data_IF_395947978169
#
_entry.id   IF_395947978169
#
_cell.length_a   1.000
_cell.length_b   1.000
_cell.length_c   1.000
_cell.angle_alpha   90.00
_cell.angle_beta   90.00
_cell.angle_gamma   90.00
#
_symmetry.space_group_name_H-M   'P 1'
#
loop_
_entity.id
_entity.type
_entity.pdbx_description
1 polymer ?
#
# COMPACT_ATOMS: atom_id res chain seq x y z
N UNK A 1 -5.96 3.18 -5.80
CA UNK A 1 -5.74 4.17 -5.83
C UNK A 1 -6.57 5.10 -5.27
N UNK A 2 -6.62 6.16 -4.99
CA UNK A 2 -7.63 7.01 -4.85
C UNK A 2 -7.05 8.74 -5.22
N UNK A 3 -7.94 9.65 -5.47
CA UNK A 3 -7.88 11.16 -5.46
C UNK A 3 -6.79 11.26 -6.47
N UNK A 4 -6.44 10.78 -7.55
CA UNK A 4 -5.59 11.22 -8.46
C UNK A 4 -5.81 12.68 -8.88
N UNK A 5 -4.33 13.29 -9.46
CA UNK A 5 -4.63 14.50 -10.32
C UNK A 5 -5.06 14.37 -11.69
N UNK A 6 -4.47 14.78 -12.50
CA UNK A 6 -4.55 14.76 -14.15
C UNK A 6 -4.87 13.03 -14.48
N UNK A 7 -4.10 12.24 -14.31
CA UNK A 7 -4.00 10.41 -14.35
C UNK A 7 -3.72 9.95 -13.12
N UNK A 8 -4.02 8.43 -13.49
CA UNK A 8 -3.28 7.55 -12.52
C UNK A 8 -1.82 6.74 -12.22
N UNK A 9 -1.64 6.64 -13.82
CA UNK A 9 -0.41 6.08 -14.09
C UNK A 9 0.19 6.81 -15.43
N UNK A 10 1.28 6.92 -15.61
CA UNK A 10 2.55 7.21 -16.81
C UNK A 10 3.38 6.35 -16.81
N UNK A 11 4.24 6.00 -17.73
CA UNK A 11 5.53 6.34 -18.20
C UNK A 11 5.46 4.10 -18.52
N UNK A 12 6.30 3.47 -18.35
CA UNK A 12 6.74 1.87 -19.06
C UNK A 12 6.98 2.10 -20.61
N UNK A 13 7.95 3.26 -20.57
CA UNK A 13 8.75 3.04 -21.86
C UNK A 13 9.87 2.23 -22.17
N UNK A 14 11.38 2.47 -23.21
CA UNK A 14 11.83 1.78 -22.95
C UNK A 14 11.79 0.25 -22.93
N UNK A 15 10.84 0.28 -23.80
CA UNK A 15 10.30 -1.44 -24.38
C UNK A 15 9.83 -2.41 -23.14
N UNK A 16 9.45 -1.63 -21.69
CA UNK A 16 8.74 -2.35 -20.55
C UNK A 16 7.90 -3.16 -20.92
N UNK A 17 7.21 -3.90 -20.58
CA UNK A 17 6.15 -4.71 -20.27
C UNK A 17 5.35 -4.94 -19.20
N UNK A 18 4.74 -4.43 -19.06
CA UNK A 18 3.38 -4.03 -17.69
C UNK A 18 2.07 -4.73 -17.72
N UNK A 19 1.60 -5.49 -16.86
CA UNK A 19 0.44 -5.75 -16.06
C UNK A 19 0.12 -4.97 -15.87
N UNK A 20 -1.30 -4.23 -15.76
CA UNK A 20 -1.81 -3.14 -14.97
C UNK A 20 -3.17 -3.96 -15.19
N UNK A 21 -4.09 -4.81 -13.84
CA UNK A 21 -4.49 -5.90 -13.41
C UNK A 21 -5.22 -6.06 -11.92
N UNK A 22 -6.91 -5.68 -11.89
CA UNK A 22 -7.32 -6.18 -10.80
C UNK A 22 -7.29 -4.91 -9.49
N UNK A 23 -6.79 -3.28 -10.09
CA UNK A 23 -7.13 -2.70 -9.48
C UNK A 23 -8.18 -1.94 -9.39
N UNK A 24 -8.62 -1.24 -7.88
CA UNK A 24 -9.69 -0.41 -7.14
C UNK A 24 -9.19 1.24 -7.62
N UNK A 25 -9.91 1.98 -8.34
CA UNK A 25 -9.59 3.18 -8.95
C UNK A 25 -11.23 3.93 -8.30
N UNK A 26 -10.25 4.81 -7.33
CA UNK A 26 -11.76 5.48 -6.57
C UNK A 26 -11.57 6.97 -7.04
N UNK A 27 -11.83 7.57 -7.72
CA UNK A 27 -11.90 9.53 -8.06
C UNK A 27 -12.20 9.99 -6.79
N UNK A 28 -11.77 10.84 -7.11
CA UNK A 28 -11.36 11.83 -5.31
C UNK A 28 -11.22 13.35 -6.15
N UNK A 29 -12.10 14.54 -4.95
CA UNK A 29 -11.78 15.74 -5.29
C UNK A 29 -11.15 16.01 -6.49
N UNK A 30 -9.96 16.13 -6.46
CA UNK A 30 -8.84 16.52 -7.53
C UNK A 30 -8.80 15.80 -8.63
N UNK A 31 -9.04 14.33 -8.86
CA UNK A 31 -9.35 13.57 -9.68
C UNK A 31 -10.24 14.20 -11.10
N UNK A 32 -9.25 14.60 -11.82
CA UNK A 32 -9.74 15.33 -13.24
C UNK A 32 -10.58 14.43 -14.65
N UNK A 33 -9.90 13.27 -14.40
CA UNK A 33 -10.32 12.24 -15.69
C UNK A 33 -10.61 11.14 -15.17
N UNK A 34 -11.37 10.01 -15.24
CA UNK A 34 -11.51 8.58 -15.20
C UNK A 34 -10.19 7.86 -16.11
N UNK A 35 -9.01 8.03 -16.18
CA UNK A 35 -8.28 7.78 -16.76
C UNK A 35 -6.82 6.73 -16.37
N UNK A 36 -7.05 5.37 -16.80
CA UNK A 36 -5.99 4.60 -15.83
C UNK A 36 -4.47 4.78 -16.55
N UNK A 37 -4.41 4.69 -17.45
CA UNK A 37 -3.49 5.07 -17.71
C UNK A 37 -2.53 6.25 -19.21
N UNK A 38 -1.85 6.82 -18.78
CA UNK A 38 -1.05 7.39 -20.16
C UNK A 38 0.37 6.62 -20.78
N UNK A 39 0.36 5.81 -21.63
CA UNK A 39 1.24 5.60 -22.20
C UNK A 39 2.79 6.29 -22.40
N UNK A 40 3.54 5.51 -22.44
CA UNK A 40 5.16 6.55 -22.24
C UNK A 40 5.38 7.43 -23.83
N UNK A 41 5.68 8.40 -24.34
CA UNK A 41 6.01 9.26 -25.13
C UNK A 41 6.78 8.67 -26.53
N UNK A 42 7.79 7.74 -26.07
CA UNK A 42 8.74 7.05 -26.38
C UNK A 42 7.98 5.56 -27.50
N UNK A 43 6.35 5.25 -27.06
CA UNK A 43 6.14 4.49 -27.62
C UNK A 43 6.48 2.95 -28.02
N UNK A 44 7.39 2.73 -26.85
CA UNK A 44 8.00 1.15 -27.10
C UNK A 44 7.67 -0.10 -25.99
N UNK A 45 6.95 0.64 -24.74
CA UNK A 45 6.26 0.09 -23.65
C UNK A 45 5.00 -0.78 -24.56
N UNK A 46 4.95 -2.11 -23.53
CA UNK A 46 3.38 -2.73 -24.17
C UNK A 46 2.83 -2.95 -22.66
N UNK A 47 1.30 -2.83 -23.02
CA UNK A 47 0.57 -3.22 -21.93
C UNK A 47 -0.59 -3.65 -21.76
N UNK A 48 -0.75 -4.50 -20.89
CA UNK A 48 -1.88 -5.70 -20.59
C UNK A 48 -2.56 -4.43 -19.31
N UNK A 49 -4.06 -4.42 -20.01
CA UNK A 49 -4.92 -3.84 -18.91
C UNK A 49 -6.11 -4.54 -18.57
N UNK A 50 -6.87 -5.12 -17.60
CA UNK A 50 -7.71 -5.51 -17.70
C UNK A 50 -8.33 -5.75 -16.00
N UNK A 51 -9.52 -6.12 -15.68
CA UNK A 51 -10.14 -5.93 -14.91
C UNK A 51 -9.85 -5.23 -13.87
N UNK A 52 -9.95 -4.08 -14.39
CA UNK A 52 -10.17 -2.60 -13.29
C UNK A 52 -10.94 -2.54 -13.22
N UNK A 53 -11.62 -2.12 -11.70
CA UNK A 53 -12.48 -1.22 -11.56
C UNK A 53 -12.41 0.66 -11.04
N UNK A 54 -13.31 1.31 -11.76
CA UNK A 54 -13.42 2.69 -11.44
C UNK A 54 -14.86 3.17 -11.16
N UNK A 55 -14.57 3.37 -9.68
CA UNK A 55 -15.89 3.91 -8.88
C UNK A 55 -16.50 4.84 -9.77
N UNK A 56 -17.96 4.28 -9.79
CA UNK A 56 -18.39 5.65 -10.05
C UNK A 56 -18.49 5.59 -11.54
N UNK A 57 -18.16 5.04 -13.14
CA UNK A 57 -17.70 4.18 -14.15
C UNK A 57 -18.06 3.07 -14.81
N UNK A 58 -18.84 2.97 -14.78
CA UNK A 58 -19.36 1.62 -15.29
C UNK A 58 -18.52 1.65 -16.78
N UNK A 59 -18.36 2.06 -17.68
CA UNK A 59 -18.05 2.21 -19.36
C UNK A 59 -16.37 1.77 -19.24
N UNK A 60 -15.62 2.25 -18.27
CA UNK A 60 -14.29 2.20 -17.96
C UNK A 60 -14.09 0.82 -17.20
N UNK A 61 -14.59 0.70 -16.44
CA UNK A 61 -14.82 -0.83 -15.53
C UNK A 61 -15.19 -1.98 -16.23
N UNK A 62 -16.34 -2.19 -17.62
CA UNK A 62 -16.33 -2.83 -18.57
C UNK A 62 -15.40 -3.32 -19.50
N UNK A 63 -14.59 -1.99 -20.10
CA UNK A 63 -13.41 -2.28 -21.39
C UNK A 63 -12.58 -0.50 -20.46
N UNK A 64 -11.33 -1.39 -19.62
CA UNK A 64 -10.72 -0.54 -19.36
C UNK A 64 -9.98 0.16 -20.20
N UNK A 65 -9.72 -0.53 -21.67
CA UNK A 65 -8.92 0.47 -22.54
C UNK A 65 -9.65 1.95 -22.91
N UNK A 66 -11.00 1.61 -22.98
CA UNK A 66 -11.16 3.10 -23.03
C UNK A 66 -10.48 4.57 -22.04
N UNK A 67 -9.95 3.72 -20.92
CA UNK A 67 -9.69 5.01 -20.15
C UNK A 67 -7.79 4.97 -20.53
N UNK A 68 -7.42 4.23 -21.37
CA UNK A 68 -6.39 4.51 -21.85
C UNK A 68 -5.78 5.31 -22.56
N UNK A 69 -4.64 6.50 -22.79
CA UNK A 69 -4.55 7.12 -23.74
C UNK A 69 -2.78 6.47 -24.44
N UNK A 70 -3.43 5.54 -25.74
CA UNK A 70 -3.15 4.64 -26.66
C UNK A 70 -2.47 5.32 -27.60
N UNK A 71 -1.74 6.00 -27.81
CA UNK A 71 -1.43 6.47 -28.56
C UNK A 71 -0.66 6.13 -30.12
N UNK A 72 0.20 5.16 -29.44
CA UNK A 72 0.76 4.26 -30.31
C UNK A 72 0.49 2.83 -30.56
N UNK A 73 -0.67 2.10 -29.67
CA UNK A 73 -0.93 0.94 -30.12
C UNK A 73 0.27 0.00 -29.27
N UNK A 74 0.58 0.52 -27.97
CA UNK A 74 1.27 -0.15 -27.22
C UNK A 74 0.07 -1.19 -26.35
N UNK A 75 -0.92 -1.16 -26.15
CA UNK A 75 -2.33 -2.00 -25.80
C UNK A 75 -1.87 -3.34 -26.44
N UNK A 76 -1.49 -4.72 -25.19
CA UNK A 76 -1.71 -6.14 -25.79
C UNK A 76 -3.01 -6.74 -24.91
N UNK A 77 -3.02 -7.60 -25.75
CA UNK A 77 -4.72 -8.40 -25.33
C UNK A 77 -4.21 -9.73 -24.91
N UNK A 78 -3.25 -9.79 -24.38
CA UNK A 78 -3.19 -11.01 -23.19
C UNK A 78 -1.64 -10.51 -22.18
N UNK A 79 -1.86 -10.88 -20.95
CA UNK A 79 -1.10 -10.61 -20.09
C UNK A 79 0.50 -11.29 -19.93
N UNK A 80 1.25 -10.55 -20.02
CA UNK A 80 2.81 -10.73 -19.74
C UNK A 80 3.34 -11.97 -19.04
N UNK A 81 3.93 -12.60 -18.81
CA UNK A 81 4.50 -13.71 -17.82
C UNK A 81 5.02 -13.40 -16.88
N UNK A 82 4.60 -13.63 -15.46
CA UNK A 82 4.33 -13.25 -14.15
C UNK A 82 5.08 -14.47 -13.12
N UNK A 83 5.21 -14.75 -12.03
CA UNK A 83 4.84 -15.57 -10.95
C UNK A 83 3.68 -15.43 -10.81
N UNK A 84 2.80 -16.68 -10.66
CA UNK A 84 1.41 -16.69 -9.85
C UNK A 84 1.27 -15.99 -8.84
N UNK A 85 0.93 -15.33 -8.23
CA UNK A 85 0.02 -14.41 -6.86
C UNK A 85 -1.85 -14.82 -6.63
N UNK A 86 -1.84 -15.00 -5.26
CA UNK A 86 -3.48 -15.09 -5.12
C UNK A 86 -4.23 -13.50 -5.40
N UNK A 87 -4.98 -13.63 -5.89
CA UNK A 87 -5.43 -12.29 -6.74
C UNK A 87 -7.23 -12.02 -5.64
N UNK A 88 -6.99 -10.60 -5.15
CA UNK A 88 -8.24 -10.76 -4.80
C UNK A 88 -8.95 -10.07 -5.80
N UNK A 89 -10.32 -9.95 -5.67
CA UNK A 89 -11.77 -8.97 -7.11
C UNK A 89 -11.35 -7.80 -6.45
N UNK A 90 -11.03 -6.88 -7.22
CA UNK A 90 -11.04 -5.23 -7.07
C UNK A 90 -11.46 -4.75 -5.74
N UNK A 91 -12.83 -5.76 -5.77
CA UNK A 91 -14.04 -4.61 -4.72
C UNK A 91 -13.21 -5.38 -3.07
N UNK A 92 -13.23 -6.58 -3.11
CA UNK A 92 -12.69 -7.28 -2.23
C UNK A 92 -11.42 -6.73 -1.81
N UNK A 93 -10.06 -6.03 -2.67
CA UNK A 93 -9.32 -5.69 -2.37
C UNK A 93 -8.91 -4.69 -1.53
N UNK A 94 -10.04 -3.85 -2.21
CA UNK A 94 -10.39 -2.34 -1.22
C UNK A 94 -10.89 -2.49 0.06
N UNK A 95 -12.04 -3.84 0.37
CA UNK A 95 -12.17 -3.08 1.75
C UNK A 95 -11.53 -3.90 2.82
N UNK A 96 -10.56 -4.81 2.04
CA UNK A 96 -9.10 -5.07 2.93
C UNK A 96 -8.07 -4.34 3.38
N UNK A 97 -7.66 -3.82 2.06
CA UNK A 97 -6.63 -2.30 2.29
C UNK A 97 -7.42 -1.28 3.61
N UNK A 98 -8.73 -1.12 3.29
CA UNK A 98 -9.18 0.42 4.26
C UNK A 98 -9.32 -0.38 5.60
N UNK A 99 -9.08 -1.94 5.43
CA UNK A 99 -8.92 -2.54 7.22
C UNK A 99 -8.01 -2.51 7.43
N UNK A 100 -6.69 -2.95 6.90
CA UNK A 100 -5.44 -3.37 7.22
C UNK A 100 -4.27 -2.68 6.69
N UNK A 101 -4.56 -1.62 5.63
CA UNK A 101 -3.17 -0.79 5.43
C UNK A 101 -2.46 -0.09 6.50
N UNK A 102 -1.43 0.02 6.63
CA UNK A 102 -0.61 0.90 7.14
C UNK A 102 -0.06 0.52 8.47
N UNK A 103 0.22 0.95 9.41
CA UNK A 103 0.24 0.82 11.06
C UNK A 103 -1.23 0.65 11.31
N UNK A 104 -2.07 -0.69 11.30
CA UNK A 104 -3.70 -0.65 11.49
C UNK A 104 -3.49 -1.19 13.03
N UNK A 105 -2.72 -1.71 13.37
CA UNK A 105 -2.54 -1.82 15.32
C UNK A 105 -2.26 -0.84 15.75
N UNK A 106 -1.73 0.50 15.37
CA UNK A 106 -1.89 1.61 16.29
C UNK A 106 -1.54 2.99 15.20
N UNK A 107 -3.20 3.21 14.20
CA UNK A 107 -2.74 3.95 13.52
C UNK A 107 -3.15 5.63 14.67
N UNK A 108 -2.26 6.29 14.30
CA UNK A 108 -2.00 7.83 14.27
C UNK A 108 -3.50 8.69 13.89
N UNK A 109 -2.88 9.91 14.24
CA UNK A 109 -4.37 10.71 13.65
C UNK A 109 -4.25 11.06 12.05
N UNK A 110 -2.91 10.83 11.38
CA UNK A 110 -3.01 10.95 9.91
C UNK A 110 -3.75 9.40 9.46
N UNK A 111 -2.96 8.45 9.40
CA UNK A 111 -3.75 7.87 8.87
C UNK A 111 -5.19 7.39 9.00
N UNK A 112 -5.31 7.48 10.73
CA UNK A 112 -7.21 7.93 10.17
C UNK A 112 -7.61 8.51 10.21
N UNK A 113 -7.46 10.06 9.38
CA UNK A 113 -7.75 10.88 8.69
C UNK A 113 -7.92 10.88 7.28
N UNK A 114 -6.72 10.08 6.57
CA UNK A 114 -6.36 9.47 5.28
C UNK A 114 -7.59 8.05 4.93
N UNK A 115 -7.57 7.08 5.90
CA UNK A 115 -8.70 6.51 5.53
C UNK A 115 -10.00 6.76 5.65
N UNK A 116 -10.33 7.74 6.66
CA UNK A 116 -11.58 8.55 6.49
C UNK A 116 -11.93 9.10 4.75
N UNK A 117 -10.72 10.15 4.66
CA UNK A 117 -10.99 10.61 3.55
C UNK A 117 -11.53 9.37 1.93
N UNK A 118 -9.95 8.50 1.95
CA UNK A 118 -10.56 7.57 1.09
C UNK A 118 -11.90 7.16 1.07
N UNK A 119 -12.39 6.67 2.51
CA UNK A 119 -13.65 5.61 2.42
C UNK A 119 -14.86 6.30 2.34
N UNK A 120 -14.68 7.85 2.52
CA UNK A 120 -16.06 9.01 2.10
C UNK A 120 -15.69 9.75 0.71
N UNK A 121 -14.82 9.75 -0.03
CA UNK A 121 -14.83 10.31 -1.05
C UNK A 121 -14.00 11.83 -0.67
N UNK A 122 -13.20 12.20 0.48
CA UNK A 122 -12.88 13.42 0.70
C UNK A 122 -11.71 13.93 0.79
N UNK A 123 -11.64 15.34 -0.05
CA UNK A 123 -10.13 16.10 0.32
C UNK A 123 -10.28 17.13 1.20
N UNK A 124 -10.36 16.68 2.67
CA UNK A 124 -10.31 17.68 3.47
C UNK A 124 -9.22 18.58 3.25
N UNK A 125 -7.94 18.69 3.16
CA UNK A 125 -7.10 19.20 3.33
C UNK A 125 -6.30 19.94 1.99
N UNK A 126 -5.60 21.15 2.01
CA UNK A 126 -5.38 21.55 1.19
C UNK A 126 -6.26 21.54 -0.25
N UNK A 127 -5.60 22.03 -1.30
CA UNK A 127 -6.25 22.24 -2.54
C UNK A 127 -7.53 20.59 -2.97
N UNK A 128 -8.41 20.54 -2.53
CA UNK A 128 -8.79 19.43 -3.01
C UNK A 128 -8.06 18.08 -2.82
N UNK A 129 -7.83 18.06 -1.08
CA UNK A 129 -6.85 16.73 -0.43
C UNK A 129 -5.37 16.65 -0.71
N UNK A 130 -5.00 17.76 -1.81
CA UNK A 130 -3.55 18.02 -1.90
C UNK A 130 -3.11 18.78 -1.45
N UNK A 131 -2.08 18.70 -0.38
CA UNK A 131 -1.00 19.37 0.60
C UNK A 131 0.48 19.90 0.41
N UNK A 132 0.72 21.05 0.22
CA UNK A 132 1.71 21.14 0.04
C UNK A 132 2.99 21.37 0.88
N UNK A 133 2.44 21.79 1.87
CA UNK A 133 3.18 20.93 3.45
C UNK A 133 2.17 20.50 4.67
N UNK A 134 2.86 20.10 5.31
CA UNK A 134 2.80 19.36 6.84
C UNK A 134 1.80 20.30 7.09
N UNK A 135 2.33 21.52 7.53
CA UNK A 135 1.83 22.39 8.01
C UNK A 135 0.19 22.23 8.03
N UNK A 136 -0.29 22.11 6.69
CA UNK A 136 -1.40 22.24 6.51
C UNK A 136 -2.83 20.84 6.99
N UNK A 137 -1.64 20.10 7.98
CA UNK A 137 -2.84 19.00 8.69
C UNK A 137 -2.06 19.22 9.49
N UNK A 138 -1.39 20.23 10.33
CA UNK A 138 -1.33 20.38 11.81
C UNK A 138 0.21 20.09 12.31
N UNK A 139 1.06 19.67 11.09
CA UNK A 139 2.91 19.61 11.56
C UNK A 139 2.85 18.21 12.10
N UNK A 140 3.76 17.37 12.00
CA UNK A 140 4.07 16.22 12.78
C UNK A 140 3.55 15.44 13.42
N UNK A 141 2.50 14.53 13.69
CA UNK A 141 2.47 13.92 15.15
C UNK A 141 3.49 14.11 15.99
N UNK A 142 2.89 14.27 17.01
CA UNK A 142 3.46 13.98 18.59
C UNK A 142 3.23 12.56 18.82
N UNK A 143 3.62 11.82 19.20
CA UNK A 143 3.98 10.50 19.14
C UNK A 143 4.08 10.26 20.92
N UNK A 144 2.88 9.10 21.26
CA UNK A 144 2.52 9.35 22.88
C UNK A 144 3.92 8.62 23.12
N UNK A 145 5.07 8.76 23.80
CA UNK A 145 5.84 7.83 24.30
C UNK A 145 5.62 6.87 25.51
N UNK A 146 5.20 5.22 25.14
CA UNK A 146 5.06 4.43 26.49
C UNK A 146 6.04 4.31 27.27
N UNK A 147 5.99 3.60 28.73
CA UNK A 147 7.27 3.04 29.43
C UNK A 147 7.68 2.11 29.01
N UNK A 148 8.77 1.58 28.14
CA UNK A 148 9.17 0.71 27.69
C UNK A 148 9.57 -0.65 28.36
N UNK A 149 9.25 -1.18 28.11
CA UNK A 149 9.21 -2.66 29.27
C UNK A 149 10.69 -3.36 29.32
N UNK A 150 10.98 -3.62 30.19
CA UNK A 150 12.63 -4.20 30.53
C UNK A 150 13.13 -5.03 29.47
N UNK A 151 13.73 -4.33 28.97
CA UNK A 151 15.11 -5.35 28.32
C UNK A 151 16.71 -5.02 28.18
N UNK A 152 16.99 -5.83 29.05
CA UNK A 152 18.22 -6.38 30.32
C UNK A 152 19.51 -6.08 29.35
N UNK A 153 19.52 -6.64 28.16
CA UNK A 153 20.68 -6.95 27.09
C UNK A 153 20.36 -6.11 26.13
N UNK A 154 19.68 -5.13 25.62
CA UNK A 154 19.22 -4.25 25.35
C UNK A 154 18.92 -4.34 23.34
N UNK A 155 18.84 -6.31 23.24
CA UNK A 155 18.60 -6.43 22.23
C UNK A 155 16.99 -6.20 21.35
N UNK A 156 16.04 -5.42 21.86
CA UNK A 156 15.21 -4.91 21.08
C UNK A 156 13.43 -6.14 21.83
N UNK A 157 14.42 -7.16 22.27
CA UNK A 157 13.33 -8.25 22.74
C UNK A 157 12.95 -8.13 24.46
N UNK A 158 11.53 -8.10 24.94
CA UNK A 158 11.28 -7.49 26.31
C UNK A 158 11.59 -8.56 27.27
N UNK A 159 12.39 -8.57 28.90
CA UNK A 159 13.16 -9.64 29.05
C UNK A 159 11.78 -10.88 29.92
N UNK A 160 10.79 -10.03 29.90
CA UNK A 160 8.91 -10.94 29.78
C UNK A 160 8.94 -11.56 29.37
N UNK A 161 9.12 -11.40 27.67
CA UNK A 161 8.77 -12.10 26.35
C UNK A 161 10.01 -13.22 26.39
N UNK A 162 10.96 -13.11 26.55
CA UNK A 162 12.26 -14.13 26.06
C UNK A 162 12.05 -15.13 27.32
N UNK A 163 12.02 -14.63 28.14
CA UNK A 163 11.83 -15.70 29.51
C UNK A 163 10.36 -16.45 29.56
N UNK A 164 9.65 -16.17 28.54
CA UNK A 164 8.47 -17.04 28.23
C UNK A 164 8.97 -18.15 26.87
N UNK A 165 9.79 -17.55 25.92
CA UNK A 165 9.58 -18.56 25.18
C UNK A 165 11.24 -19.08 25.11
N UNK A 166 11.85 -18.98 26.54
CA UNK A 166 13.32 -20.26 26.57
C UNK A 166 14.22 -19.74 26.38
N UNK A 167 14.46 -18.23 25.62
CA UNK A 167 15.21 -17.79 25.41
C UNK A 167 16.17 -16.84 26.87
N UNK A 168 17.49 -16.18 26.57
CA UNK A 168 18.28 -15.55 27.46
C UNK A 168 18.04 -14.24 27.78
N UNK A 169 17.34 -13.26 28.72
CA UNK A 169 17.78 -12.03 28.23
C UNK A 169 18.59 -11.29 28.84
N UNK A 170 19.74 -12.22 29.04
CA UNK A 170 21.22 -11.52 29.50
C UNK A 170 21.96 -11.32 28.21
N UNK A 171 21.64 -12.02 26.86
CA UNK A 171 22.32 -12.64 25.72
C UNK A 171 21.97 -11.95 24.52
N UNK A 172 22.17 -10.57 24.24
CA UNK A 172 21.66 -10.23 23.05
C UNK A 172 22.05 -10.82 21.88
N UNK A 173 22.82 -11.75 21.80
CA UNK A 173 23.37 -12.40 20.45
C UNK A 173 22.03 -13.57 19.86
N UNK A 174 21.48 -14.17 20.89
CA UNK A 174 20.25 -14.47 20.77
C UNK A 174 19.12 -13.56 20.00
N UNK A 175 18.73 -12.60 20.32
CA UNK A 175 18.11 -12.11 19.30
C UNK A 175 18.39 -12.32 17.28
N UNK A 176 19.39 -12.57 17.04
CA UNK A 176 19.50 -12.99 15.89
C UNK A 176 19.64 -14.59 15.59
N UNK A 177 19.39 -15.05 16.50
CA UNK A 177 19.79 -17.11 16.02
C UNK A 177 17.88 -17.18 15.78
N UNK A 178 18.10 -18.84 15.19
CA UNK A 178 16.57 -19.28 14.72
C UNK A 178 16.45 -20.11 15.75
N UNK A 179 16.20 -20.12 17.00
CA UNK A 179 15.79 -20.70 18.19
C UNK A 179 14.41 -21.59 17.55
N UNK A 180 13.50 -20.14 17.85
CA UNK A 180 11.79 -20.51 17.92
C UNK A 180 11.76 -21.13 16.37
N UNK A 181 11.97 -20.45 15.78
CA UNK A 181 11.62 -21.04 13.75
C UNK A 181 12.62 -20.97 13.06
N UNK A 182 12.78 -21.81 11.98
CA UNK A 182 13.37 -21.73 11.17
C UNK A 182 14.26 -20.96 9.93
N UNK A 183 12.84 -20.09 9.55
CA UNK A 183 13.09 -19.01 8.51
C UNK A 183 13.10 -17.75 9.25
N UNK A 184 12.85 -17.61 10.39
CA UNK A 184 12.75 -16.21 11.07
C UNK A 184 13.84 -16.57 12.03
N UNK A 185 14.39 -14.91 12.24
CA UNK A 185 15.26 -15.12 14.06
C UNK A 185 14.42 -14.45 15.04
N UNK A 186 15.25 -14.72 16.58
CA UNK A 186 13.85 -14.70 17.23
C UNK A 186 13.38 -13.40 17.05
N UNK A 187 13.98 -12.18 17.12
CA UNK A 187 13.59 -10.82 17.28
C UNK A 187 12.49 -10.93 15.95
N UNK A 188 12.65 -11.53 15.23
CA UNK A 188 11.56 -11.16 13.65
C UNK A 188 10.15 -11.92 14.36
N UNK A 189 10.70 -12.99 14.79
CA UNK A 189 8.93 -13.97 15.80
C UNK A 189 8.76 -12.58 16.62
N UNK A 190 9.43 -11.97 17.50
CA UNK A 190 9.11 -10.91 18.80
C UNK A 190 8.34 -9.98 17.70
N UNK A 191 8.90 -9.39 16.88
CA UNK A 191 7.87 -8.50 15.93
C UNK A 191 7.18 -8.66 15.36
N UNK A 192 7.20 -10.18 14.73
CA UNK A 192 5.74 -10.09 14.19
C UNK A 192 4.31 -10.74 15.00
N UNK A 193 4.79 -11.45 15.92
CA UNK A 193 3.79 -11.58 17.66
C UNK A 193 3.35 -10.79 17.71
N UNK A 194 3.70 -8.88 18.08
CA UNK A 194 3.32 -7.52 18.43
C UNK A 194 1.90 -7.46 17.55
N UNK A 195 1.93 -7.74 16.51
CA UNK A 195 0.86 -7.67 15.57
C UNK A 195 -0.43 -8.86 15.64
N UNK A 196 -0.08 -9.84 16.33
CA UNK A 196 -1.19 -10.95 16.55
C UNK A 196 -2.04 -10.40 17.84
N UNK A 197 -3.31 -10.21 17.36
CA UNK A 197 -4.25 -10.41 18.45
C UNK A 197 -5.55 -11.63 19.03
#
# INVERSE_FOLDING_TARGET
MYNWGFKTAYGGGHHGEINMVGNYYKPGPASQHHRLLDVAEDGTGRYYVAENVMEGDDTVTYDNHRAVMDRFSCLVDSPFPYEPIEEDIPVVAYHKILKEVGCSFSRDMYDKEVLRQVKKGLGTFGLKGIINSPKEVGGWPVLKVGKPLRDTDADGMPDVWERRYGLNADDASDASTYTLDKNYTNIEIYLNGLLEK
#
